data_IF_273290778045
#
_entry.id   IF_273290778045
#
_cell.length_a   1.000
_cell.length_b   1.000
_cell.length_c   1.000
_cell.angle_alpha   90.00
_cell.angle_beta   90.00
_cell.angle_gamma   90.00
#
_symmetry.space_group_name_H-M   'P 1'
#
loop_
_entity.id
_entity.type
_entity.pdbx_description
1 polymer ?
#
# COMPACT_ATOMS: atom_id res chain seq x y z
N UNK A 1 -20.46 -10.13 18.15
CA UNK A 1 -18.68 -10.85 17.92
C UNK A 1 -17.77 -9.80 17.31
N UNK A 2 -16.90 -9.87 17.65
CA UNK A 2 -14.90 -9.62 17.11
C UNK A 2 -14.68 -10.32 16.30
N UNK A 3 -15.14 -10.87 15.22
CA UNK A 3 -14.20 -11.45 14.55
C UNK A 3 -12.56 -10.74 14.31
N UNK A 4 -11.76 -11.52 15.09
CA UNK A 4 -10.35 -10.99 15.05
C UNK A 4 -9.66 -11.95 14.11
N UNK A 5 -9.04 -11.42 12.70
CA UNK A 5 -8.89 -12.09 12.12
C UNK A 5 -7.03 -13.04 12.66
N UNK A 6 -7.88 -14.37 12.43
CA UNK A 6 -6.68 -14.93 12.87
C UNK A 6 -5.74 -15.60 12.17
N UNK A 7 -5.64 -15.23 10.91
CA UNK A 7 -4.36 -15.31 10.38
C UNK A 7 -3.26 -13.69 9.64
N UNK A 8 -1.51 -14.20 10.49
CA UNK A 8 -0.93 -13.34 10.56
C UNK A 8 -0.14 -14.29 9.25
N UNK A 9 0.93 -13.15 8.42
CA UNK A 9 1.66 -13.36 7.26
C UNK A 9 3.08 -12.10 7.49
N UNK A 10 4.09 -13.08 8.12
CA UNK A 10 4.64 -12.24 8.24
C UNK A 10 6.41 -12.22 7.23
N UNK A 11 6.08 -10.96 6.45
CA UNK A 11 7.09 -11.47 5.33
C UNK A 11 8.85 -10.41 5.55
N UNK A 12 9.97 -11.04 5.57
CA UNK A 12 10.99 -10.24 5.97
C UNK A 12 11.54 -9.18 4.88
N UNK A 13 12.06 -7.82 5.04
CA UNK A 13 12.99 -7.61 4.31
C UNK A 13 14.18 -7.30 4.86
N UNK A 14 14.94 -7.24 3.85
CA UNK A 14 16.43 -6.96 4.38
C UNK A 14 16.51 -5.44 4.29
N UNK A 15 17.98 -4.96 4.43
CA UNK A 15 17.85 -3.79 4.67
C UNK A 15 17.84 -2.76 3.36
N UNK A 16 17.74 -3.45 2.59
CA UNK A 16 17.71 -2.87 1.52
C UNK A 16 16.54 -2.76 0.32
N UNK A 17 15.72 -3.91 1.06
CA UNK A 17 13.95 -3.35 0.34
C UNK A 17 13.42 -2.53 1.46
N UNK A 18 14.08 -2.20 3.14
CA UNK A 18 13.63 -1.39 3.92
C UNK A 18 13.56 0.16 3.23
N UNK A 19 14.81 0.54 2.76
CA UNK A 19 14.78 1.74 2.21
C UNK A 19 13.98 1.91 0.97
N UNK A 20 13.22 0.76 0.12
CA UNK A 20 12.52 1.18 -0.54
C UNK A 20 10.63 0.99 -0.50
N UNK A 21 10.11 0.34 0.80
CA UNK A 21 9.40 0.17 1.54
C UNK A 21 8.90 1.52 2.14
N UNK A 22 10.06 1.88 2.68
CA UNK A 22 9.58 3.28 3.46
C UNK A 22 9.51 4.46 2.54
N UNK A 23 9.97 4.33 1.47
CA UNK A 23 9.89 5.55 0.21
C UNK A 23 10.76 6.69 1.27
N UNK A 24 12.22 6.63 1.72
CA UNK A 24 12.36 7.96 2.70
C UNK A 24 14.21 8.21 1.63
N UNK A 25 13.29 8.64 0.17
CA UNK A 25 14.22 9.58 -0.53
C UNK A 25 14.31 10.97 -0.16
N UNK A 26 15.21 11.60 -0.27
CA UNK A 26 15.32 12.93 -0.23
C UNK A 26 15.05 13.30 -1.30
N UNK A 27 14.73 12.88 -2.71
CA UNK A 27 14.38 13.22 -3.85
C UNK A 27 13.08 12.58 -4.64
N UNK A 28 11.97 12.26 -3.54
CA UNK A 28 10.86 11.41 -3.88
C UNK A 28 10.16 12.64 -4.56
N UNK A 29 9.85 13.71 -4.93
CA UNK A 29 9.21 14.18 -5.73
C UNK A 29 9.72 14.44 -6.66
N UNK A 30 11.28 14.53 -7.32
CA UNK A 30 11.53 14.37 -8.62
C UNK A 30 11.53 12.88 -8.77
N UNK A 31 11.28 12.31 -8.16
CA UNK A 31 10.90 10.55 -8.48
C UNK A 31 9.70 10.56 -9.04
N UNK A 32 8.77 11.43 -8.52
CA UNK A 32 7.56 11.33 -8.54
C UNK A 32 7.33 11.75 -10.38
N UNK A 33 7.65 12.49 -10.29
CA UNK A 33 7.54 13.62 -11.80
C UNK A 33 7.82 12.87 -12.85
N UNK A 34 8.97 11.59 -12.46
CA UNK A 34 9.51 10.89 -13.51
C UNK A 34 8.96 9.43 -13.79
N UNK A 35 7.81 9.15 -13.13
CA UNK A 35 7.17 7.95 -12.87
C UNK A 35 8.17 7.03 -12.35
N UNK A 36 9.30 7.06 -11.47
CA UNK A 36 9.79 5.95 -10.99
C UNK A 36 9.73 5.37 -10.59
N UNK A 37 9.93 3.86 -10.78
CA UNK A 37 8.97 2.34 -10.33
C UNK A 37 9.26 2.67 -8.63
N UNK A 38 10.18 2.84 -8.24
CA UNK A 38 10.19 2.57 -6.27
C UNK A 38 9.57 3.46 -5.79
N UNK A 39 8.47 4.70 -6.56
CA UNK A 39 7.95 5.65 -5.82
C UNK A 39 6.87 4.94 -5.54
N UNK A 40 6.36 3.44 -5.87
CA UNK A 40 5.32 2.69 -5.79
C UNK A 40 5.41 1.64 -4.29
N UNK A 41 6.85 2.14 -3.55
CA UNK A 41 6.93 1.92 -2.50
C UNK A 41 6.90 0.22 -1.98
N UNK A 42 6.23 -0.52 -1.07
CA UNK A 42 5.80 -1.14 -0.60
C UNK A 42 5.56 -2.20 -1.88
N UNK A 43 4.22 -1.66 -2.77
CA UNK A 43 3.85 -2.29 -3.64
C UNK A 43 4.89 -2.76 -4.74
N UNK A 44 6.13 -1.88 -5.15
CA UNK A 44 7.23 -2.28 -5.90
C UNK A 44 7.72 -3.22 -5.59
N UNK A 45 8.20 -3.01 -4.13
CA UNK A 45 8.96 -4.04 -3.71
C UNK A 45 8.38 -5.08 -3.43
N UNK A 46 7.29 -5.55 -3.19
CA UNK A 46 6.60 -7.14 -3.17
C UNK A 46 6.25 -7.42 -4.02
N UNK A 47 5.54 -6.97 -5.23
CA UNK A 47 6.04 -7.20 -6.39
C UNK A 47 7.09 -7.87 -7.56
N UNK A 48 7.93 -6.65 -7.29
CA UNK A 48 9.62 -7.37 -7.75
C UNK A 48 10.19 -8.34 -7.60
N UNK A 49 9.67 -8.96 -6.29
CA UNK A 49 10.20 -10.06 -5.61
C UNK A 49 9.40 -11.59 -5.22
N UNK A 50 8.06 -10.69 -6.47
CA UNK A 50 7.27 -12.25 -6.65
C UNK A 50 6.30 -12.76 -5.96
N UNK A 51 6.15 -11.45 -4.61
CA UNK A 51 5.12 -12.25 -3.28
C UNK A 51 4.08 -11.90 -3.44
N UNK A 52 3.79 -10.17 -4.48
CA UNK A 52 2.27 -10.20 -4.75
C UNK A 52 2.43 -9.98 -6.44
N UNK A 53 0.91 -9.52 -6.87
CA UNK A 53 0.96 -9.14 -7.88
C UNK A 53 0.15 -7.43 -7.60
N UNK A 54 0.29 -6.65 -9.22
CA UNK A 54 0.21 -5.34 -8.88
C UNK A 54 -1.57 -5.73 -9.19
N UNK A 55 -2.46 -4.51 -8.45
CA UNK A 55 -3.82 -4.76 -8.59
C UNK A 55 -4.67 -3.45 -9.20
N UNK A 56 -5.39 -3.72 -10.45
CA UNK A 56 -6.19 -2.46 -10.99
C UNK A 56 -6.88 -2.09 -9.54
N UNK A 57 -6.87 -0.63 -9.80
CA UNK A 57 -8.00 0.06 -8.73
C UNK A 57 -9.53 -0.63 -8.77
N UNK A 58 -9.57 -0.79 -10.62
CA UNK A 58 -11.46 -1.33 -10.24
C UNK A 58 -11.27 -2.95 -9.97
N UNK A 59 -10.11 -3.09 -9.32
CA UNK A 59 -10.58 -4.78 -8.62
C UNK A 59 -9.69 -5.02 -6.98
N UNK A 60 -9.77 -3.85 -6.70
CA UNK A 60 -9.31 -3.66 -5.29
C UNK A 60 -10.44 -3.92 -4.30
N UNK A 61 -9.81 -4.58 -3.26
CA UNK A 61 -10.31 -6.08 -2.33
C UNK A 61 -9.71 -5.65 -1.11
N UNK A 62 -10.69 -6.16 -0.49
CA UNK A 62 -10.29 -5.58 1.11
C UNK A 62 -9.37 -7.02 1.37
N UNK A 63 -7.76 -6.30 2.33
CA UNK A 63 -6.58 -7.04 2.11
C UNK A 63 -5.68 -7.06 0.91
N UNK A 64 -6.22 -5.80 -0.18
CA UNK A 64 -4.64 -5.49 -0.72
C UNK A 64 -3.85 -4.47 -0.10
N UNK A 65 -2.68 -4.79 -0.41
CA UNK A 65 -1.68 -3.38 -0.04
C UNK A 65 -1.43 -2.03 -0.81
N UNK A 66 -1.59 -0.84 -0.67
CA UNK A 66 -1.68 -0.03 -0.85
C UNK A 66 -0.61 0.65 -0.77
N UNK A 67 -0.19 1.60 -1.74
CA UNK A 67 0.51 2.68 -1.63
C UNK A 67 -0.21 3.53 -2.54
N UNK A 68 -0.07 4.87 -2.11
CA UNK A 68 -0.61 6.46 -2.81
C UNK A 68 0.37 7.47 -2.40
N UNK A 69 0.14 8.41 -3.50
CA UNK A 69 0.27 10.07 -3.18
C UNK A 69 -0.22 11.12 -3.61
N UNK A 70 -0.88 11.96 -2.06
CA UNK A 70 -0.91 13.15 -2.86
C UNK A 70 0.00 14.19 -2.68
N UNK A 71 0.08 15.61 -3.05
CA UNK A 71 0.74 16.53 -3.69
C UNK A 71 2.01 16.79 -2.90
N UNK A 72 1.16 16.22 -1.33
CA UNK A 72 2.27 16.97 -0.16
C UNK A 72 3.07 15.84 0.29
N UNK A 73 2.26 14.47 0.14
CA UNK A 73 2.71 13.54 1.08
C UNK A 73 2.33 12.26 0.22
N UNK A 74 2.64 11.06 1.14
CA UNK A 74 2.79 9.63 0.38
C UNK A 74 2.49 9.00 1.78
N UNK A 75 1.16 8.15 1.65
CA UNK A 75 1.12 6.85 2.32
C UNK A 75 0.59 5.12 1.54
N UNK A 76 0.86 4.44 2.54
CA UNK A 76 0.14 2.81 2.58
C UNK A 76 -0.30 2.62 3.98
N UNK A 77 -0.78 1.61 3.52
CA UNK A 77 -1.77 0.59 4.55
C UNK A 77 -2.84 -1.04 3.83
N UNK A 78 -3.27 -0.95 4.52
CA UNK A 78 -4.26 -3.22 3.84
C UNK A 78 -5.68 -1.49 3.57
N UNK A 79 -6.36 -2.12 2.29
CA UNK A 79 -7.59 -1.99 2.08
C UNK A 79 -8.32 -2.22 2.65
N UNK A 80 -9.57 -1.59 2.94
CA UNK A 80 -10.87 -2.42 3.21
C UNK A 80 -11.72 -2.07 2.35
N UNK A 81 -11.83 -1.27 2.02
CA UNK A 81 -13.03 -1.27 0.34
C UNK A 81 -12.41 0.36 -0.16
N UNK A 82 -12.90 0.75 -1.48
CA UNK A 82 -12.96 1.75 -1.98
C UNK A 82 -14.68 2.00 -2.59
N UNK A 83 -14.97 3.64 -2.48
CA UNK A 83 -16.06 4.13 -3.06
C UNK A 83 -15.56 4.95 -4.34
N UNK A 84 -16.11 4.02 -5.54
CA UNK A 84 -15.52 5.01 -6.41
C UNK A 84 -16.12 6.11 -7.32
N UNK A 85 -17.56 6.56 -7.16
CA UNK A 85 -18.23 7.40 -7.02
C UNK A 85 -18.08 8.56 -6.52
N UNK A 86 -18.14 8.60 -4.94
CA UNK A 86 -17.77 9.17 -3.69
C UNK A 86 -15.91 9.37 -3.95
N UNK A 87 -15.22 8.82 -4.91
CA UNK A 87 -13.46 8.92 -4.66
C UNK A 87 -13.00 8.87 -3.10
N UNK A 88 -13.48 8.11 -2.71
CA UNK A 88 -12.72 7.54 -1.01
C UNK A 88 -12.42 6.31 -0.78
N UNK A 89 -11.24 6.09 -0.29
CA UNK A 89 -10.48 4.93 -0.15
C UNK A 89 -10.63 4.73 1.74
N UNK A 90 -11.10 3.81 2.12
CA UNK A 90 -10.84 3.19 3.27
C UNK A 90 -9.72 2.29 3.49
N UNK A 91 -9.03 2.25 4.48
CA UNK A 91 -7.58 1.29 4.58
C UNK A 91 -7.59 1.64 6.24
N UNK A 92 -6.66 0.36 6.40
CA UNK A 92 -6.24 0.21 7.52
C UNK A 92 -4.88 0.90 7.24
N UNK A 93 -4.64 2.20 8.52
CA UNK A 93 -3.28 3.17 8.26
C UNK A 93 -1.98 2.12 8.66
N UNK A 94 -0.76 2.40 7.75
CA UNK A 94 0.29 1.93 8.25
C UNK A 94 1.32 3.03 8.86
N UNK A 95 0.41 4.07 9.58
CA UNK A 95 0.87 5.62 9.96
C UNK A 95 0.85 5.28 11.59
N UNK A 96 1.79 5.46 12.16
CA UNK A 96 1.62 5.21 13.96
C UNK A 96 0.59 6.05 14.31
N UNK A 97 0.52 7.17 14.07
CA UNK A 97 0.16 8.10 14.95
C UNK A 97 -1.82 7.62 14.89
N UNK A 98 -2.12 6.90 13.76
CA UNK A 98 -3.29 6.49 13.82
C UNK A 98 -3.58 5.21 14.57
N UNK A 99 -2.71 4.74 15.54
CA UNK A 99 -2.97 3.67 15.69
C UNK A 99 -3.31 2.82 14.92
N UNK A 100 -2.53 2.31 13.75
CA UNK A 100 -2.99 1.65 12.97
C UNK A 100 -4.39 1.04 12.73
N UNK A 101 -5.64 2.09 13.01
CA UNK A 101 -6.74 2.25 12.41
C UNK A 101 -7.06 2.12 11.57
N UNK A 102 -8.63 2.22 10.89
CA UNK A 102 -9.16 2.23 9.56
C UNK A 102 -9.30 3.47 9.33
N UNK A 103 -9.27 3.94 8.44
CA UNK A 103 -9.11 5.29 8.45
C UNK A 103 -9.94 5.68 6.83
N UNK A 104 -10.39 6.61 6.36
CA UNK A 104 -10.90 7.05 5.51
C UNK A 104 -9.93 8.21 4.24
N UNK A 105 -9.69 8.12 3.08
CA UNK A 105 -8.99 9.48 2.62
C UNK A 105 -9.67 9.21 0.82
N UNK A 106 -9.29 10.84 0.45
CA UNK A 106 -10.23 11.01 -0.57
C UNK A 106 -8.76 10.21 -1.95
N UNK A 107 -9.67 9.78 -3.01
CA UNK A 107 -8.69 9.06 -3.86
C UNK A 107 -7.77 9.72 -4.54
N UNK A 108 -6.24 9.57 -4.17
CA UNK A 108 -5.58 9.84 -4.77
C UNK A 108 -5.11 9.90 -6.10
N UNK A 109 -4.36 11.03 -7.08
CA UNK A 109 -4.52 10.69 -8.18
C UNK A 109 -3.20 10.07 -9.00
N UNK A 110 -2.27 9.81 -7.69
CA UNK A 110 -1.07 8.38 -8.03
C UNK A 110 -1.56 7.38 -6.73
N UNK A 111 -2.24 5.93 -6.81
CA UNK A 111 -2.66 5.07 -6.69
C UNK A 111 -1.66 3.86 -6.99
N UNK A 112 -1.68 2.91 -6.07
CA UNK A 112 -0.34 1.92 -6.63
C UNK A 112 -1.20 0.85 -5.44
N UNK A 113 -1.52 -0.27 -5.79
CA UNK A 113 -2.22 -1.41 -5.16
C UNK A 113 -1.77 -3.08 -5.50
N UNK A 114 -1.20 -3.67 -4.67
CA UNK A 114 -0.93 -5.01 -4.68
C UNK A 114 -1.63 -6.14 -3.88
N UNK A 115 -1.38 -7.19 -4.17
CA UNK A 115 -2.69 -8.70 -3.48
C UNK A 115 -1.33 -9.52 -3.21
N UNK A 116 -1.11 -10.29 -2.05
CA UNK A 116 -0.48 -10.93 -2.03
C UNK A 116 -0.61 -12.45 -2.64
N UNK A 117 0.48 -12.70 -2.82
CA UNK A 117 -0.36 -14.38 -3.83
C UNK A 117 -0.26 -15.02 -2.77
N UNK A 118 -1.47 -15.97 -2.73
CA UNK A 118 -2.17 -17.01 -1.80
C UNK A 118 -1.00 -18.27 -1.32
N UNK A 119 0.10 -18.43 -2.03
CA UNK A 119 1.33 -18.99 -1.64
C UNK A 119 2.17 -19.17 -0.31
N UNK A 120 2.28 -17.25 -0.19
CA UNK A 120 2.81 -16.72 0.81
C UNK A 120 1.47 -16.60 1.97
N UNK A 121 0.38 -16.13 2.20
CA UNK A 121 -0.98 -16.24 2.93
C UNK A 121 -0.65 -17.65 4.32
N UNK A 122 -0.42 -17.58 5.38
CA UNK A 122 -0.56 -18.62 6.12
C UNK A 122 -1.68 -18.53 6.71
#
# INVERSE_FOLDING_TARGET
MVVVLQQSTTIKFSQKDLKEVHINYPDAWQMRQQNDPRIKGVVYNLVRRGIATEVNINELQAGDIVQFWNESWGHCGIAKGANYPKRLLWLYSSMPSTNFSLRSFPFPDEFYACRIKKQFLK
#
